data_IF_247242776383
#
_entry.id   IF_247242776383
#
_cell.length_a   1.000
_cell.length_b   1.000
_cell.length_c   1.000
_cell.angle_alpha   90.00
_cell.angle_beta   90.00
_cell.angle_gamma   90.00
#
_symmetry.space_group_name_H-M   'P 1'
#
loop_
_entity.id
_entity.type
_entity.pdbx_description
1 polymer ?
#
# COMPACT_ATOMS: atom_id res chain seq x y z
N UNK A 1 -32.67 32.00 -21.38
CA UNK A 1 -30.92 31.86 -20.62
C UNK A 1 -31.29 30.02 -21.54
N UNK A 2 -30.01 29.85 -22.32
CA UNK A 2 -29.97 28.67 -23.04
C UNK A 2 -29.70 27.75 -21.98
N UNK A 3 -30.07 26.31 -22.28
CA UNK A 3 -29.94 25.64 -21.72
C UNK A 3 -28.72 24.89 -21.09
N UNK A 4 -28.59 24.18 -19.86
CA UNK A 4 -26.86 23.97 -19.51
C UNK A 4 -26.99 22.32 -20.24
N UNK A 5 -25.89 22.49 -21.30
CA UNK A 5 -25.55 21.21 -21.78
C UNK A 5 -25.31 20.18 -20.52
N UNK A 6 -25.44 18.70 -20.90
CA UNK A 6 -24.82 17.55 -19.73
C UNK A 6 -23.90 17.36 -20.37
N UNK A 7 -22.60 17.00 -19.38
CA UNK A 7 -21.61 16.90 -19.64
C UNK A 7 -21.43 15.22 -19.55
N UNK A 8 -20.70 14.51 -20.32
CA UNK A 8 -20.13 12.98 -19.64
C UNK A 8 -19.42 13.34 -18.37
N UNK A 9 -19.59 12.68 -17.57
CA UNK A 9 -18.65 12.89 -16.30
C UNK A 9 -17.17 12.09 -16.46
N UNK A 10 -15.87 12.38 -16.15
CA UNK A 10 -14.78 12.39 -16.36
C UNK A 10 -14.57 10.76 -15.62
N UNK A 11 -14.54 9.70 -15.66
CA UNK A 11 -13.90 8.77 -15.23
C UNK A 11 -12.72 8.72 -14.09
N UNK A 12 -12.06 9.52 -14.69
CA UNK A 12 -10.50 9.63 -13.96
C UNK A 12 -10.28 10.91 -13.40
N UNK A 13 -11.40 11.59 -13.24
CA UNK A 13 -10.90 13.18 -13.14
C UNK A 13 -10.41 13.19 -11.71
N UNK A 14 -9.76 14.56 -11.25
CA UNK A 14 -8.95 14.36 -9.71
C UNK A 14 -10.08 14.55 -9.03
N UNK A 15 -10.19 14.44 -7.62
CA UNK A 15 -10.77 14.77 -6.33
C UNK A 15 -11.56 15.77 -6.35
N UNK A 16 -10.54 16.59 -6.18
CA UNK A 16 -11.17 18.27 -6.02
C UNK A 16 -12.36 18.89 -7.48
N UNK A 17 -11.88 17.79 -8.41
CA UNK A 17 -12.93 18.44 -9.79
C UNK A 17 -14.28 17.42 -9.24
N UNK A 18 -14.10 16.73 -9.16
CA UNK A 18 -15.19 15.14 -8.61
C UNK A 18 -16.21 15.71 -7.40
N UNK A 19 -15.48 16.72 -6.54
CA UNK A 19 -16.28 17.29 -5.14
C UNK A 19 -16.96 18.31 -6.03
N UNK A 20 -16.12 19.24 -6.53
CA UNK A 20 -17.06 20.29 -7.86
C UNK A 20 -17.87 20.18 -8.35
N UNK A 21 -18.18 18.97 -8.58
CA UNK A 21 -18.67 18.75 -9.76
C UNK A 21 -18.77 19.69 -11.03
N UNK A 22 -17.38 20.01 -11.65
CA UNK A 22 -16.90 20.25 -12.70
C UNK A 22 -16.15 19.01 -13.18
N UNK A 23 -16.13 19.46 -14.80
CA UNK A 23 -15.35 18.44 -15.93
C UNK A 23 -14.21 18.37 -15.43
N UNK A 24 -12.89 17.59 -15.34
CA UNK A 24 -11.53 16.88 -14.87
C UNK A 24 -11.13 16.93 -16.59
N UNK A 25 -10.24 17.64 -16.56
CA UNK A 25 -9.20 17.60 -18.29
C UNK A 25 -8.29 15.98 -18.03
N UNK A 26 -8.02 15.83 -17.72
CA UNK A 26 -7.45 14.57 -16.52
C UNK A 26 -6.04 14.90 -17.09
N UNK A 27 -5.22 15.98 -17.15
CA UNK A 27 -3.90 16.35 -17.75
C UNK A 27 -3.26 16.06 -15.98
N UNK A 28 -2.56 15.71 -16.13
CA UNK A 28 -0.96 15.24 -15.03
C UNK A 28 -0.19 16.00 -14.97
N UNK A 29 0.51 16.48 -14.25
CA UNK A 29 0.08 16.29 -12.62
C UNK A 29 -1.27 17.03 -11.61
N UNK A 30 -1.25 17.63 -12.69
CA UNK A 30 -2.34 19.03 -12.09
C UNK A 30 -3.16 19.47 -13.20
N UNK A 31 -4.40 18.97 -13.28
CA UNK A 31 -5.28 19.49 -13.99
C UNK A 31 -5.81 20.91 -14.25
N UNK A 32 -6.02 21.41 -15.74
CA UNK A 32 -6.22 23.09 -15.89
C UNK A 32 -7.07 23.43 -15.20
N UNK A 33 -8.03 23.19 -14.40
CA UNK A 33 -9.22 23.16 -13.63
C UNK A 33 -8.49 23.64 -11.96
N UNK A 34 -8.27 22.78 -11.67
CA UNK A 34 -7.20 23.25 -10.36
C UNK A 34 -5.80 24.00 -10.93
N UNK A 35 -4.77 23.97 -11.54
CA UNK A 35 -4.08 25.10 -12.33
C UNK A 35 -4.47 26.65 -12.14
N UNK A 36 -5.75 26.73 -12.86
CA UNK A 36 -6.58 27.91 -13.19
C UNK A 36 -7.13 28.37 -11.63
N UNK A 37 -7.32 27.79 -10.75
CA UNK A 37 -7.46 28.09 -9.35
C UNK A 37 -6.73 27.86 -7.84
N UNK A 38 -5.39 28.07 -8.10
CA UNK A 38 -4.31 27.34 -7.26
C UNK A 38 -4.61 26.65 -6.01
N UNK A 39 -5.67 25.13 -6.91
CA UNK A 39 -6.17 24.05 -5.92
C UNK A 39 -5.10 23.23 -5.86
N UNK A 40 -5.14 22.55 -4.86
CA UNK A 40 -4.27 21.14 -4.79
C UNK A 40 -4.95 20.07 -5.65
N UNK A 41 -4.39 19.49 -6.59
CA UNK A 41 -4.74 18.84 -7.26
C UNK A 41 -4.38 16.89 -7.05
N UNK A 42 -5.23 15.86 -6.64
CA UNK A 42 -5.10 14.98 -6.33
C UNK A 42 -6.13 14.02 -7.28
N UNK A 43 -5.37 12.71 -7.96
CA UNK A 43 -5.76 11.51 -8.22
C UNK A 43 -5.86 10.60 -7.80
N UNK A 44 -6.59 10.56 -6.38
CA UNK A 44 -6.84 9.72 -5.56
C UNK A 44 -7.57 8.38 -6.04
N UNK A 45 -7.47 7.20 -6.54
CA UNK A 45 -8.77 6.14 -6.87
C UNK A 45 -8.52 5.52 -5.52
N UNK A 46 -8.69 6.04 -4.12
CA UNK A 46 -9.59 5.28 -3.07
C UNK A 46 -10.70 5.23 -3.12
N UNK A 47 -11.24 4.24 -2.91
CA UNK A 47 -13.22 4.58 -2.73
C UNK A 47 -13.21 4.83 -1.11
N UNK A 48 -12.92 6.19 -1.24
CA UNK A 48 -13.62 6.89 0.41
C UNK A 48 -15.27 6.49 -0.15
N UNK A 49 -15.52 5.44 1.17
CA UNK A 49 -16.87 5.05 1.39
C UNK A 49 -17.45 6.61 2.07
N UNK A 50 -18.43 6.88 1.53
CA UNK A 50 -19.13 8.20 1.85
C UNK A 50 -19.91 7.95 3.00
N UNK A 51 -19.75 8.75 3.80
CA UNK A 51 -20.88 8.84 5.26
C UNK A 51 -22.19 9.17 4.79
N UNK A 52 -23.00 8.58 5.59
CA UNK A 52 -24.52 9.35 4.85
C UNK A 52 -25.28 10.57 5.41
N UNK A 53 -25.38 11.44 4.48
CA UNK A 53 -25.91 13.11 4.67
C UNK A 53 -26.34 13.61 6.37
N UNK A 54 -25.80 14.64 6.57
CA UNK A 54 -26.84 15.79 6.82
C UNK A 54 -27.61 16.80 6.50
N UNK A 55 -28.83 16.47 6.49
CA UNK A 55 -29.77 17.58 5.83
C UNK A 55 -29.35 18.62 6.32
N UNK A 56 -28.90 19.93 5.29
CA UNK A 56 -29.15 21.63 5.55
C UNK A 56 -30.90 21.94 4.94
N UNK A 57 -30.88 22.53 5.89
CA UNK A 57 -32.13 23.42 6.09
C UNK A 57 -31.56 24.88 5.14
N UNK A 58 -32.43 25.17 4.07
CA UNK A 58 -32.53 26.16 2.98
C UNK A 58 -32.98 27.86 4.12
N UNK A 59 -32.74 28.72 3.87
CA UNK A 59 -32.68 30.13 4.12
C UNK A 59 -32.78 30.74 3.36
N UNK A 60 -33.32 31.53 2.62
CA UNK A 60 -33.00 32.77 1.64
C UNK A 60 -32.77 34.17 1.95
N UNK A 61 -31.70 34.86 1.72
CA UNK A 61 -32.49 36.05 0.39
C UNK A 61 -31.59 37.06 0.22
N UNK A 62 -31.56 37.14 -1.06
CA UNK A 62 -31.34 38.67 -1.29
C UNK A 62 -30.18 39.69 -1.49
N UNK A 63 -29.61 39.67 -2.42
CA UNK A 63 -28.59 40.95 -3.02
C UNK A 63 -29.18 42.00 -2.95
N UNK A 64 -28.67 43.44 -3.23
CA UNK A 64 -27.98 44.38 -4.26
C UNK A 64 -27.01 44.39 -4.63
N UNK A 65 -26.57 44.73 -5.52
CA UNK A 65 -24.74 45.90 -5.79
C UNK A 65 -25.45 47.17 -6.17
N UNK A 66 -24.62 48.19 -6.78
CA UNK A 66 -23.16 48.14 -7.00
C UNK A 66 -22.78 50.35 -6.80
N UNK A 67 -22.30 50.85 -7.07
CA UNK A 67 -21.03 50.92 -7.74
C UNK A 67 -20.75 52.31 -7.34
N UNK A 68 -18.94 52.65 -7.17
CA UNK A 68 -18.29 53.56 -8.26
C UNK A 68 -16.98 53.46 -7.98
N UNK A 69 -16.16 53.58 -8.86
CA UNK A 69 -15.22 54.20 -9.35
C UNK A 69 -13.91 55.52 -8.97
N UNK A 70 -12.87 55.33 -8.37
CA UNK A 70 -12.13 56.34 -8.31
C UNK A 70 -10.83 55.77 -9.20
N UNK A 71 -9.79 56.71 -9.75
CA UNK A 71 -8.77 56.64 -10.34
C UNK A 71 -7.53 57.01 -9.55
N UNK A 72 -6.33 56.83 -9.89
CA UNK A 72 -5.14 57.11 -10.39
C UNK A 72 -3.46 56.70 -9.35
N UNK A 73 -2.58 56.22 -10.23
CA UNK A 73 -1.24 57.04 -10.46
C UNK A 73 -0.30 55.95 -9.27
N UNK A 74 0.46 55.75 -10.06
CA UNK A 74 2.44 55.04 -10.25
C UNK A 74 3.27 56.04 -9.32
N UNK A 75 3.50 54.34 -8.56
CA UNK A 75 5.14 54.88 -8.26
C UNK A 75 5.65 53.22 -8.12
N UNK A 76 6.64 53.29 -9.38
CA UNK A 76 7.84 52.55 -9.43
C UNK A 76 8.60 52.46 -8.57
N UNK A 77 8.76 51.07 -7.65
CA UNK A 77 10.01 50.69 -7.11
C UNK A 77 10.62 49.36 -7.60
N UNK A 78 11.06 48.83 -7.92
CA UNK A 78 11.88 47.56 -8.24
C UNK A 78 12.27 47.18 -6.71
N UNK A 79 11.77 45.59 -6.54
CA UNK A 79 12.38 44.85 -5.36
C UNK A 79 12.29 43.89 -6.04
N UNK A 80 13.15 42.82 -6.37
CA UNK A 80 13.35 41.60 -6.39
C UNK A 80 12.46 40.98 -5.60
N UNK A 81 12.02 39.65 -5.75
CA UNK A 81 10.85 38.83 -4.55
C UNK A 81 12.40 37.89 -4.27
N UNK A 82 12.64 38.26 -2.90
CA UNK A 82 13.66 37.05 -2.56
C UNK A 82 12.54 35.79 -2.23
N UNK A 83 13.26 34.36 -2.88
CA UNK A 83 13.31 33.19 -2.55
C UNK A 83 12.28 33.04 -1.73
N UNK A 84 11.25 33.14 -0.95
CA UNK A 84 10.39 32.27 0.19
C UNK A 84 10.65 30.86 0.66
N UNK A 85 11.93 31.31 1.45
CA UNK A 85 11.87 30.15 2.52
C UNK A 85 10.62 29.34 3.02
N UNK A 86 9.62 28.31 2.50
CA UNK A 86 8.66 28.22 3.19
C UNK A 86 9.62 27.56 4.13
N UNK A 87 9.21 28.26 5.38
CA UNK A 87 9.17 27.82 6.75
C UNK A 87 8.79 26.93 7.38
N UNK A 88 8.92 25.92 7.29
CA UNK A 88 8.03 24.70 8.16
C UNK A 88 8.21 25.03 9.40
N UNK A 89 6.64 24.84 9.67
CA UNK A 89 6.06 25.11 11.14
C UNK A 89 7.19 24.45 12.14
N UNK A 90 7.74 24.64 12.99
CA UNK A 90 8.45 24.20 13.94
C UNK A 90 8.05 23.16 14.89
N UNK A 91 6.86 22.82 15.10
CA UNK A 91 6.40 21.41 15.02
C UNK A 91 6.24 20.26 14.12
N UNK A 92 6.43 20.51 13.03
CA UNK A 92 6.89 19.59 11.97
C UNK A 92 7.91 19.13 11.90
N UNK A 93 9.06 20.15 11.87
CA UNK A 93 10.38 19.80 12.59
C UNK A 93 10.77 18.89 13.07
N UNK A 94 10.04 18.38 14.21
CA UNK A 94 10.04 18.19 15.47
C UNK A 94 9.91 16.99 15.69
N UNK A 95 7.92 16.70 14.74
CA UNK A 95 7.56 15.53 14.34
C UNK A 95 8.44 14.49 13.77
N UNK A 96 9.40 15.26 12.79
CA UNK A 96 10.65 14.37 11.63
C UNK A 96 11.62 14.34 12.27
N UNK A 97 11.79 14.59 13.21
CA UNK A 97 12.92 14.09 14.14
C UNK A 97 12.75 13.23 15.04
N UNK A 98 11.32 12.97 15.53
CA UNK A 98 10.91 11.79 16.72
C UNK A 98 10.66 10.46 16.01
N UNK A 99 10.17 10.70 14.37
CA UNK A 99 9.72 9.74 13.45
C UNK A 99 10.71 9.35 12.98
N UNK A 100 12.32 10.19 12.70
CA UNK A 100 13.23 9.37 12.25
C UNK A 100 14.15 8.72 12.97
N UNK A 101 14.40 9.41 14.38
CA UNK A 101 14.78 8.48 15.87
C UNK A 101 13.87 7.20 15.85
N UNK A 102 12.79 7.31 15.93
CA UNK A 102 12.05 5.92 16.27
C UNK A 102 12.15 5.19 14.79
N UNK A 103 12.84 5.33 13.92
CA UNK A 103 12.60 4.52 12.67
C UNK A 103 14.19 4.33 13.21
N UNK A 104 15.23 4.76 13.62
CA UNK A 104 16.24 4.15 13.05
C UNK A 104 17.00 3.41 14.50
N UNK A 105 16.27 3.66 15.40
CA UNK A 105 16.06 3.24 17.15
C UNK A 105 15.38 1.54 17.43
N UNK A 106 14.36 1.52 16.42
CA UNK A 106 13.37 0.42 16.47
C UNK A 106 12.53 0.22 15.16
N UNK A 107 11.78 0.88 14.52
CA UNK A 107 11.27 0.34 13.20
C UNK A 107 11.63 0.02 12.13
N UNK A 108 13.10 0.02 11.71
CA UNK A 108 13.97 -0.53 11.21
C UNK A 108 13.92 -2.19 11.69
N UNK A 109 13.74 -2.50 12.58
CA UNK A 109 14.16 -4.15 12.88
C UNK A 109 12.63 -4.62 12.24
N UNK A 110 11.61 -3.73 12.22
CA UNK A 110 10.58 -4.65 11.73
C UNK A 110 10.62 -5.18 9.98
N UNK A 111 11.47 -4.61 9.67
CA UNK A 111 12.00 -4.88 8.01
C UNK A 111 13.29 -5.75 7.90
N UNK A 112 13.80 -6.36 8.88
CA UNK A 112 15.02 -7.12 8.59
C UNK A 112 14.36 -8.57 9.09
N UNK A 113 15.32 -9.56 8.12
CA UNK A 113 14.73 -10.74 8.56
C UNK A 113 16.02 -11.73 9.71
N UNK A 114 17.21 -10.66 9.77
CA UNK A 114 18.12 -11.41 10.31
C UNK A 114 18.89 -10.20 10.42
N UNK A 115 20.73 -10.64 11.87
CA UNK A 115 21.33 -9.21 12.13
C UNK A 115 22.27 -8.89 10.82
N UNK A 116 22.11 -9.32 9.64
CA UNK A 116 22.89 -8.77 8.63
C UNK A 116 22.00 -8.26 7.85
N UNK A 117 21.13 -7.59 7.89
CA UNK A 117 19.77 -6.89 7.60
C UNK A 117 19.85 -5.08 8.13
N UNK A 118 20.50 -5.40 9.30
CA UNK A 118 20.35 -4.35 10.59
C UNK A 118 21.18 -2.92 9.92
N UNK A 119 22.38 -2.96 9.40
CA UNK A 119 23.38 -1.97 9.13
C UNK A 119 22.44 -1.35 7.63
N UNK A 120 21.86 -2.10 7.32
CA UNK A 120 21.16 -1.74 5.69
C UNK A 120 20.07 -0.95 6.05
N UNK A 121 18.93 -0.82 7.12
CA UNK A 121 17.93 -0.58 7.39
C UNK A 121 17.75 0.59 8.48
N UNK A 122 19.17 0.13 9.35
CA UNK A 122 19.01 1.30 10.12
C UNK A 122 19.83 2.14 9.66
N UNK A 123 21.38 2.49 9.31
CA UNK A 123 22.34 3.29 8.58
C UNK A 123 21.98 3.78 6.80
N UNK A 124 22.01 2.68 6.11
CA UNK A 124 22.37 2.90 5.18
C UNK A 124 20.88 3.79 4.30
N UNK A 125 19.73 2.90 4.59
CA UNK A 125 18.93 3.03 4.22
C UNK A 125 17.83 4.47 4.60
N UNK A 126 18.43 5.44 6.12
CA UNK A 126 18.18 6.35 6.43
C UNK A 126 18.84 7.56 5.53
N UNK A 127 20.17 6.86 5.14
CA UNK A 127 21.29 7.65 4.01
C UNK A 127 20.68 8.35 2.84
N UNK A 128 20.24 7.62 2.48
CA UNK A 128 19.53 6.95 0.99
C UNK A 128 17.66 7.96 1.10
N UNK A 129 17.54 7.74 2.10
CA UNK A 129 16.34 8.77 2.54
C UNK A 129 16.59 10.61 2.43
N UNK A 130 18.10 10.93 2.78
CA UNK A 130 18.38 12.08 2.67
C UNK A 130 18.07 12.65 1.26
N UNK A 131 18.89 11.86 0.39
CA UNK A 131 18.67 12.56 -1.04
C UNK A 131 17.12 12.04 -2.06
N UNK A 132 16.40 10.81 -1.33
CA UNK A 132 15.15 10.82 -1.75
C UNK A 132 14.22 10.97 -1.14
N UNK A 133 13.47 11.97 -1.16
CA UNK A 133 12.11 12.59 -0.33
C UNK A 133 10.53 11.37 -0.58
N UNK A 134 10.60 10.58 -1.13
CA UNK A 134 10.11 9.78 -1.35
C UNK A 134 10.10 8.81 -0.26
N UNK A 135 11.50 8.25 -0.58
CA UNK A 135 11.89 7.42 0.63
C UNK A 135 11.93 8.10 1.99
N UNK A 136 12.18 8.86 2.40
CA UNK A 136 11.97 9.30 3.78
C UNK A 136 10.52 9.88 4.16
N UNK A 137 9.80 10.19 3.44
CA UNK A 137 8.14 10.27 3.92
C UNK A 137 8.32 8.96 4.10
N UNK A 138 7.89 7.64 3.57
CA UNK A 138 7.69 6.41 3.16
C UNK A 138 8.34 5.63 5.10
N UNK A 139 9.63 6.31 4.81
CA UNK A 139 10.22 5.88 6.50
C UNK A 139 9.68 6.65 7.48
N UNK A 140 9.06 7.54 8.13
CA UNK A 140 8.24 8.49 8.62
C UNK A 140 6.68 8.02 8.72
N UNK A 141 6.24 7.88 7.48
CA UNK A 141 5.13 7.13 8.02
C UNK A 141 5.26 5.94 8.48
N UNK A 142 6.26 4.72 8.17
CA UNK A 142 6.04 3.58 8.96
C UNK A 142 6.27 4.03 10.55
N UNK A 143 7.23 4.53 10.75
CA UNK A 143 7.39 4.89 11.91
C UNK A 143 6.27 5.29 12.80
N UNK A 144 5.63 6.64 11.95
CA UNK A 144 4.44 7.08 12.78
C UNK A 144 3.43 6.25 13.06
N UNK A 145 3.20 4.75 12.05
CA UNK A 145 2.66 3.63 12.19
C UNK A 145 2.58 2.44 12.77
N UNK A 146 4.22 2.29 13.28
CA UNK A 146 4.25 1.65 14.54
C UNK A 146 4.32 2.30 15.98
N UNK A 147 4.22 3.60 15.83
CA UNK A 147 4.05 4.27 17.41
C UNK A 147 2.59 3.86 17.22
N UNK A 148 1.54 4.38 16.43
CA UNK A 148 0.26 4.47 16.53
C UNK A 148 -0.02 2.36 17.23
N UNK A 149 0.90 1.42 16.55
CA UNK A 149 0.03 0.27 17.04
C UNK A 149 0.79 -0.17 18.06
N UNK A 150 1.58 0.31 19.05
CA UNK A 150 2.21 0.24 20.42
C UNK A 150 1.71 1.17 21.41
N UNK A 151 1.16 2.13 21.05
CA UNK A 151 0.00 3.28 21.80
C UNK A 151 -1.07 2.57 22.29
N UNK A 152 -1.19 2.89 23.65
CA UNK A 152 -2.43 2.74 24.64
C UNK A 152 -3.43 3.20 24.17
N UNK A 153 -2.59 5.17 24.09
CA UNK A 153 -3.77 5.94 24.25
C UNK A 153 -4.68 6.26 23.12
N UNK A 154 -6.01 6.33 23.05
CA UNK A 154 -6.93 6.59 21.52
C UNK A 154 -6.41 7.56 20.88
N UNK A 155 -5.99 8.92 21.75
CA UNK A 155 -6.34 10.61 21.02
C UNK A 155 -4.91 10.16 20.53
N UNK A 156 -3.60 9.68 21.01
CA UNK A 156 -2.40 9.44 20.82
C UNK A 156 -2.03 8.62 19.12
N UNK A 157 -2.96 7.45 19.67
CA UNK A 157 -3.10 6.55 18.24
C UNK A 157 -3.82 7.04 16.84
N UNK A 158 -4.97 7.37 17.20
CA UNK A 158 -5.19 8.74 15.91
C UNK A 158 -4.50 9.64 15.45
N UNK A 159 -3.57 10.49 16.35
CA UNK A 159 -2.63 11.57 15.86
C UNK A 159 -1.43 10.80 14.80
N UNK A 160 -0.94 9.61 14.95
CA UNK A 160 -0.14 9.28 14.76
C UNK A 160 -0.42 8.06 13.24
N UNK A 161 -1.62 7.96 13.28
CA UNK A 161 -2.38 7.28 12.36
C UNK A 161 -3.29 7.82 11.05
N UNK A 162 -2.99 9.55 11.52
CA UNK A 162 -3.16 10.38 10.37
C UNK A 162 -2.11 10.71 10.21
N UNK A 163 -0.73 11.18 10.76
CA UNK A 163 0.21 11.24 10.57
C UNK A 163 0.94 10.68 9.34
N UNK A 164 0.77 9.30 9.78
CA UNK A 164 1.21 8.01 8.92
C UNK A 164 0.55 7.72 7.49
N UNK A 165 -0.73 8.23 7.52
CA UNK A 165 -1.41 8.38 6.53
C UNK A 165 -1.29 9.75 5.57
N UNK A 166 -0.26 10.86 6.48
CA UNK A 166 0.24 12.13 5.47
C UNK A 166 0.81 11.68 4.97
N UNK A 167 2.14 11.08 5.76
CA UNK A 167 3.46 11.28 4.61
C UNK A 167 3.28 9.66 3.71
N UNK A 168 2.81 8.76 3.86
CA UNK A 168 2.32 8.01 2.98
C UNK A 168 1.81 8.78 1.71
N UNK A 169 0.64 9.43 2.02
CA UNK A 169 0.27 10.11 0.76
C UNK A 169 1.00 10.75 -0.17
N UNK A 170 1.76 11.44 0.63
CA UNK A 170 3.15 12.31 0.51
C UNK A 170 4.17 11.70 -0.42
N UNK A 171 4.49 10.03 0.07
CA UNK A 171 5.60 9.43 -0.71
C UNK A 171 5.03 8.68 -2.11
N UNK A 172 3.96 8.72 -2.74
CA UNK A 172 3.59 8.16 -3.91
C UNK A 172 3.79 8.70 -4.81
N UNK A 173 3.66 10.53 -5.39
CA UNK A 173 3.79 11.24 -6.29
C UNK A 173 5.57 11.27 -7.06
N UNK A 174 6.67 10.92 -5.87
CA UNK A 174 7.85 11.35 -6.18
C UNK A 174 8.02 9.91 -6.65
N UNK A 175 7.40 8.93 -5.89
CA UNK A 175 7.89 7.84 -5.70
C UNK A 175 7.88 7.19 -7.17
N UNK A 176 6.44 7.59 -7.70
CA UNK A 176 5.81 7.41 -9.29
C UNK A 176 6.75 8.08 -10.16
N UNK A 177 7.19 9.05 -9.56
CA UNK A 177 8.37 9.69 -11.07
C UNK A 177 9.61 8.95 -10.84
N UNK A 178 10.50 8.21 -9.71
CA UNK A 178 11.09 7.71 -9.67
C UNK A 178 11.14 6.25 -10.19
N UNK A 179 10.04 5.52 -9.98
CA UNK A 179 9.41 4.39 -10.53
C UNK A 179 9.74 4.77 -12.46
N UNK A 180 9.25 5.03 -13.31
CA UNK A 180 9.86 6.13 -14.05
C UNK A 180 10.82 6.44 -14.92
N UNK A 181 12.20 6.60 -14.10
CA UNK A 181 13.27 7.16 -14.28
C UNK A 181 14.09 6.39 -13.53
N UNK A 182 13.81 5.13 -13.32
CA UNK A 182 14.81 3.85 -12.96
C UNK A 182 16.18 3.56 -13.09
N UNK A 183 17.38 3.89 -12.19
CA UNK A 183 18.49 3.74 -12.63
C UNK A 183 19.66 3.02 -11.15
N UNK A 184 20.49 2.97 -11.68
CA UNK A 184 21.48 1.80 -10.29
C UNK A 184 21.63 2.73 -9.24
N UNK A 185 21.39 4.35 -9.49
CA UNK A 185 21.87 5.25 -8.31
C UNK A 185 20.58 5.65 -7.52
N UNK A 186 19.26 4.96 -8.18
CA UNK A 186 17.90 4.99 -7.13
C UNK A 186 17.20 3.78 -7.06
N UNK A 187 17.80 2.94 -7.56
CA UNK A 187 17.36 1.36 -7.54
C UNK A 187 17.37 0.58 -5.62
N UNK A 188 18.12 1.03 -5.39
CA UNK A 188 18.09 1.11 -3.77
C UNK A 188 16.82 1.44 -2.87
N UNK A 189 17.31 2.51 -2.74
CA UNK A 189 16.10 3.47 -2.55
C UNK A 189 14.64 3.05 -2.94
N UNK A 190 14.16 2.69 -4.48
CA UNK A 190 12.86 2.45 -5.03
C UNK A 190 12.56 1.26 -4.25
N UNK A 191 13.61 0.27 -4.17
CA UNK A 191 13.19 -1.14 -3.49
C UNK A 191 13.15 -1.11 -1.88
N UNK A 192 13.53 -0.55 -1.07
CA UNK A 192 13.37 0.05 0.04
C UNK A 192 12.22 0.34 0.39
N UNK A 193 11.45 1.71 -0.90
CA UNK A 193 10.06 1.91 -0.66
C UNK A 193 8.98 1.61 -0.55
N UNK A 194 9.17 0.24 -2.08
CA UNK A 194 8.37 -0.60 -2.28
C UNK A 194 8.08 -1.71 -0.79
N UNK A 195 9.37 -2.14 -0.31
CA UNK A 195 8.94 -3.06 0.53
C UNK A 195 8.07 -1.81 2.43
N UNK A 196 8.55 -0.62 2.23
CA UNK A 196 8.23 -0.33 3.31
C UNK A 196 6.17 0.46 3.03
N UNK A 197 6.10 0.46 1.34
CA UNK A 197 4.82 0.37 1.19
C UNK A 197 3.71 -0.63 1.03
N UNK A 198 4.74 -2.02 1.17
CA UNK A 198 4.22 -2.64 1.35
C UNK A 198 3.33 -3.00 2.41
N UNK A 199 4.25 -2.77 3.83
CA UNK A 199 3.90 -3.07 4.76
C UNK A 199 3.13 -2.02 5.61
N UNK A 200 3.35 -1.09 4.82
CA UNK A 200 2.17 0.27 5.44
C UNK A 200 0.80 -0.29 5.10
N UNK A 201 0.61 -0.97 3.29
CA UNK A 201 -0.61 -1.26 2.71
C UNK A 201 -1.34 -2.65 3.60
N UNK A 202 -0.75 -3.29 4.29
CA UNK A 202 -0.92 -4.43 4.71
C UNK A 202 -1.83 -4.16 6.58
N UNK A 203 -1.09 -2.93 7.25
CA UNK A 203 -1.37 -2.72 8.40
C UNK A 203 -1.99 -1.36 8.70
N UNK A 204 -1.86 -0.23 7.75
CA UNK A 204 -2.48 0.88 8.30
C UNK A 204 -3.89 0.72 7.92
N UNK A 205 -4.60 0.03 6.73
CA UNK A 205 -5.91 0.41 6.55
C UNK A 205 -6.77 -0.67 8.12
N UNK A 206 -6.13 -1.48 8.24
CA UNK A 206 -6.16 -2.34 9.28
C UNK A 206 -6.48 -1.08 10.50
N UNK A 207 -5.77 -0.90 11.18
CA UNK A 207 -5.54 -0.11 12.13
C UNK A 207 -6.30 0.96 12.57
N UNK A 208 -6.23 1.64 11.17
CA UNK A 208 -7.33 2.79 10.87
C UNK A 208 -8.84 2.35 11.18
N UNK A 209 -9.03 1.24 10.50
CA UNK A 209 -10.35 0.40 10.82
C UNK A 209 -10.53 -0.10 12.19
N UNK A 210 -9.94 -0.30 12.94
CA UNK A 210 -10.05 -0.77 14.13
C UNK A 210 -10.15 0.32 15.08
N UNK A 211 -9.55 1.20 15.17
CA UNK A 211 -9.46 2.52 16.05
C UNK A 211 -10.45 3.43 15.63
N UNK A 212 -11.06 3.58 14.58
CA UNK A 212 -11.95 4.33 14.39
C UNK A 212 -13.63 3.62 14.07
N UNK A 213 -13.39 2.59 14.49
CA UNK A 213 -14.95 1.69 14.48
C UNK A 213 -15.31 1.49 12.98
N UNK A 214 -14.66 1.11 11.52
CA UNK A 214 -15.17 1.22 10.34
C UNK A 214 -15.13 -0.07 10.29
N UNK A 215 -16.02 -0.73 9.08
CA UNK A 215 -15.77 -1.80 8.39
C UNK A 215 -14.62 -1.90 7.80
N UNK A 216 -13.44 -2.94 8.03
CA UNK A 216 -12.64 -3.47 7.04
C UNK A 216 -13.08 -4.73 6.60
N UNK A 217 -12.78 -4.86 5.10
CA UNK A 217 -12.19 -6.36 4.76
C UNK A 217 -10.69 -6.99 4.51
N UNK A 218 -10.32 -7.79 5.31
CA UNK A 218 -8.27 -7.96 4.87
C UNK A 218 -8.66 -8.40 3.00
N UNK A 219 -9.49 -9.08 2.56
CA UNK A 219 -9.51 -9.62 1.28
C UNK A 219 -9.46 -8.05 0.26
N UNK A 220 -10.48 -7.08 0.50
CA UNK A 220 -9.96 -6.42 -0.37
C UNK A 220 -8.95 -5.54 0.33
N UNK A 221 -8.20 -5.16 1.31
CA UNK A 221 -7.37 -4.72 1.39
C UNK A 221 -6.28 -5.54 0.84
N UNK A 222 -6.01 -6.51 0.90
CA UNK A 222 -5.18 -7.40 0.00
C UNK A 222 -4.91 -7.04 -1.31
N UNK A 223 -6.51 -7.35 -1.95
CA UNK A 223 -6.58 -7.14 -3.27
C UNK A 223 -5.87 -5.64 -3.92
N UNK A 224 -6.17 -4.84 -2.84
CA UNK A 224 -5.86 -3.08 -3.07
C UNK A 224 -4.13 -3.36 -3.25
N UNK A 225 -3.73 -4.15 -1.90
CA UNK A 225 -2.13 -4.16 -1.56
C UNK A 225 -1.65 -4.84 -3.42
N UNK A 226 -1.86 -5.74 -3.83
CA UNK A 226 -1.88 -6.74 -5.21
C UNK A 226 -1.26 -5.36 -6.35
N UNK A 227 -2.85 -4.67 -6.28
CA UNK A 227 -2.87 -3.67 -7.54
C UNK A 227 -1.85 -2.40 -7.22
N UNK A 228 -1.70 -2.35 -6.00
CA UNK A 228 -0.38 -1.27 -5.56
C UNK A 228 0.61 -1.93 -5.93
N UNK A 229 1.24 -3.13 -6.05
CA UNK A 229 2.44 -3.72 -6.59
C UNK A 229 2.53 -3.99 -7.51
N UNK A 230 1.07 -4.02 -8.61
CA UNK A 230 1.67 -4.47 -10.11
C UNK A 230 2.48 -3.72 -11.04
N UNK A 231 2.78 -2.55 -10.99
CA UNK A 231 3.44 -1.55 -11.27
C UNK A 231 4.86 -2.28 -10.55
N UNK A 232 5.33 -2.64 -9.32
CA UNK A 232 6.90 -3.10 -8.76
C UNK A 232 6.99 -4.56 -9.71
N UNK A 233 6.34 -5.59 -10.40
CA UNK A 233 7.24 -6.15 -11.03
C UNK A 233 8.21 -5.92 -12.59
N UNK A 234 7.68 -5.12 -13.23
CA UNK A 234 8.70 -4.57 -13.91
C UNK A 234 9.51 -3.61 -13.88
N UNK A 235 9.52 -3.47 -12.54
CA UNK A 235 10.53 -2.32 -12.02
C UNK A 235 11.68 -3.56 -11.49
N UNK A 236 11.25 -4.53 -10.72
CA UNK A 236 12.39 -5.73 -10.01
C UNK A 236 12.85 -6.43 -11.45
N UNK A 237 12.14 -6.54 -12.33
CA UNK A 237 13.02 -7.00 -13.12
C UNK A 237 13.96 -6.23 -14.20
N UNK A 238 13.68 -4.77 -13.89
CA UNK A 238 14.82 -3.95 -14.74
C UNK A 238 15.66 -4.15 -13.39
N UNK A 239 15.63 -3.85 -12.32
CA UNK A 239 16.25 -3.27 -11.78
C UNK A 239 17.49 -4.43 -10.91
N UNK A 240 16.96 -5.77 -11.32
CA UNK A 240 17.48 -7.44 -10.98
C UNK A 240 19.15 -6.96 -10.94
N UNK A 241 19.24 -6.77 -12.58
CA UNK A 241 21.46 -6.77 -12.14
C UNK A 241 21.68 -5.64 -10.95
N UNK A 242 21.29 -4.61 -11.23
CA UNK A 242 21.84 -3.42 -10.27
C UNK A 242 21.69 -3.79 -8.73
N UNK A 243 20.33 -4.39 -8.55
CA UNK A 243 20.09 -4.76 -6.58
C UNK A 243 21.31 -6.06 -6.31
N UNK A 244 21.02 -7.14 -7.45
CA UNK A 244 22.43 -8.09 -7.48
C UNK A 244 23.81 -7.30 -6.83
N UNK A 245 24.21 -6.31 -7.14
CA UNK A 245 25.14 -5.78 -6.77
C UNK A 245 25.84 -4.30 -5.86
N UNK A 246 24.15 -4.64 -5.01
CA UNK A 246 23.72 -3.32 -4.13
C UNK A 246 23.61 -4.23 -2.70
N UNK A 247 23.37 -3.13 -1.56
CA UNK A 247 23.30 -3.42 -0.49
C UNK A 247 22.52 -5.24 -0.08
N UNK A 248 21.33 -4.76 -1.21
CA UNK A 248 20.24 -5.54 -1.14
C UNK A 248 20.92 -7.31 -2.00
N UNK A 249 21.92 -7.58 -2.40
CA UNK A 249 22.26 -8.08 -2.97
C UNK A 249 22.57 -10.03 -2.26
N UNK A 250 22.23 -9.79 -1.46
CA UNK A 250 22.23 -11.17 -0.38
C UNK A 250 20.91 -11.53 -0.11
N UNK A 251 19.78 -10.80 -0.74
CA UNK A 251 18.40 -11.23 -1.06
C UNK A 251 17.99 -11.90 -1.73
N UNK A 252 18.05 -13.01 -1.96
CA UNK A 252 18.00 -13.59 -3.80
C UNK A 252 16.41 -14.02 -3.96
N UNK A 253 15.49 -13.20 -3.67
CA UNK A 253 14.11 -13.07 -4.28
C UNK A 253 13.68 -13.87 -5.34
N UNK A 254 14.80 -13.72 -6.02
CA UNK A 254 14.03 -14.06 -7.63
C UNK A 254 14.34 -15.64 -7.65
N UNK A 255 14.99 -16.39 -7.05
CA UNK A 255 15.25 -17.95 -6.90
C UNK A 255 13.75 -18.08 -6.30
N UNK A 256 12.99 -19.56 -7.76
CA UNK A 256 12.67 -20.35 -6.95
C UNK A 256 13.20 -21.46 -6.31
N UNK A 257 12.79 -21.51 -5.15
CA UNK A 257 13.59 -22.13 -4.00
C UNK A 257 12.57 -23.45 -3.83
N UNK A 258 13.81 -24.64 -4.66
CA UNK A 258 12.90 -26.22 -4.09
C UNK A 258 12.89 -26.74 -2.78
N UNK A 259 13.09 -25.91 -1.90
CA UNK A 259 13.56 -26.74 -0.39
C UNK A 259 12.43 -27.42 0.29
N UNK A 260 13.16 -28.40 1.26
CA UNK A 260 12.47 -29.30 2.06
C UNK A 260 11.38 -28.70 2.63
N UNK A 261 10.40 -28.50 2.74
CA UNK A 261 8.76 -28.32 3.47
C UNK A 261 8.53 -29.01 4.59
N UNK A 262 7.89 -29.02 5.50
CA UNK A 262 7.78 -29.81 6.36
C UNK A 262 6.25 -30.47 5.87
N UNK A 263 6.31 -31.56 6.20
CA UNK A 263 5.50 -32.63 6.07
C UNK A 263 4.22 -32.06 5.69
N UNK A 264 3.95 -31.60 6.55
CA UNK A 264 2.52 -31.41 6.78
C UNK A 264 1.93 -29.66 5.62
N UNK A 265 3.13 -28.98 5.57
CA UNK A 265 2.92 -27.89 4.84
C UNK A 265 2.83 -28.37 2.91
N UNK A 266 3.84 -29.48 3.48
CA UNK A 266 4.25 -30.20 1.46
C UNK A 266 2.47 -30.82 1.42
N UNK A 267 2.40 -31.49 2.01
CA UNK A 267 1.03 -32.59 2.36
C UNK A 267 -0.48 -31.19 1.77
N UNK A 268 -0.38 -30.08 2.17
CA UNK A 268 -1.33 -29.15 2.21
C UNK A 268 -0.92 -28.45 1.13
N UNK A 269 -0.16 -27.97 0.56
CA UNK A 269 0.43 -27.21 -0.92
C UNK A 269 0.34 -28.55 -1.50
N UNK A 270 0.24 -29.86 -1.66
CA UNK A 270 0.15 -30.59 -3.47
C UNK A 270 -1.49 -30.84 -2.75
N UNK A 271 -2.66 -30.97 -1.58
CA UNK A 271 -3.97 -31.21 -1.61
C UNK A 271 -4.06 -30.13 -3.16
N UNK A 272 -4.14 -28.97 -2.31
CA UNK A 272 -4.07 -27.13 -2.95
C UNK A 272 -3.87 -27.57 -4.69
N UNK A 273 -2.83 -27.87 -5.01
CA UNK A 273 -2.32 -28.37 -6.51
C UNK A 273 -2.96 -29.28 -7.13
N UNK A 274 -3.75 -30.04 -6.52
CA UNK A 274 -4.52 -31.68 -7.46
C UNK A 274 -5.71 -30.49 -7.19
N UNK A 275 -6.56 -30.08 -6.55
CA UNK A 275 -7.80 -29.22 -6.79
C UNK A 275 -7.92 -28.47 -7.85
N UNK A 276 -6.57 -27.45 -7.81
CA UNK A 276 -6.73 -26.60 -8.83
C UNK A 276 -6.92 -27.31 -10.32
N UNK A 277 -5.99 -28.29 -10.19
CA UNK A 277 -5.21 -29.41 -11.43
C UNK A 277 -6.97 -29.91 -11.87
N UNK A 278 -8.10 -30.31 -10.85
CA UNK A 278 -9.80 -31.00 -10.87
C UNK A 278 -10.62 -29.76 -11.84
N UNK A 279 -10.06 -28.57 -11.24
CA UNK A 279 -11.72 -27.66 -11.63
C UNK A 279 -11.21 -26.18 -12.23
N UNK A 280 -9.72 -26.14 -12.72
CA UNK A 280 -9.23 -24.97 -13.56
C UNK A 280 -9.28 -24.82 -14.68
N UNK A 281 -10.37 -23.98 -15.62
CA UNK A 281 -10.32 -23.93 -17.34
C UNK A 281 -8.54 -23.30 -17.32
N UNK A 282 -8.47 -23.55 -18.93
CA UNK A 282 -7.22 -23.61 -19.22
C UNK A 282 -6.28 -21.92 -19.38
N UNK A 283 -7.35 -21.57 -19.34
CA UNK A 283 -6.90 -19.56 -19.12
C UNK A 283 -6.82 -19.26 -17.79
N UNK A 284 -7.49 -19.52 -16.96
CA UNK A 284 -7.28 -19.16 -15.19
C UNK A 284 -6.22 -20.23 -15.01
N UNK A 285 -5.90 -21.76 -14.80
CA UNK A 285 -5.34 -22.38 -14.53
C UNK A 285 -3.61 -22.26 -14.89
N UNK A 286 -3.40 -21.27 -15.48
CA UNK A 286 -2.18 -21.32 -15.84
C UNK A 286 -1.11 -20.24 -14.18
N UNK A 287 -2.34 -18.80 -14.17
CA UNK A 287 -1.61 -18.50 -13.31
C UNK A 287 -1.91 -18.69 -12.01
N UNK A 288 -3.17 -19.76 -11.26
CA UNK A 288 -3.13 -20.21 -10.44
C UNK A 288 -2.07 -21.26 -10.04
N UNK A 289 -1.52 -22.05 -10.87
CA UNK A 289 -0.83 -23.31 -10.52
C UNK A 289 1.09 -21.99 -9.96
N UNK A 290 1.26 -21.24 -10.93
CA UNK A 290 2.19 -20.09 -11.12
C UNK A 290 2.30 -19.90 -9.30
N UNK A 291 0.85 -18.98 -9.09
CA UNK A 291 0.59 -18.85 -7.53
C UNK A 291 1.13 -20.12 -7.02
N UNK A 292 0.83 -20.98 -6.85
CA UNK A 292 0.64 -22.65 -6.01
C UNK A 292 2.27 -22.57 -5.77
N UNK A 293 3.24 -22.04 -6.75
CA UNK A 293 4.70 -22.39 -7.58
C UNK A 293 5.72 -21.33 -6.42
N UNK A 294 5.13 -20.27 -6.33
CA UNK A 294 5.76 -19.29 -5.72
C UNK A 294 5.45 -19.51 -4.17
N UNK A 295 4.23 -19.60 -3.85
CA UNK A 295 3.86 -19.89 -2.50
C UNK A 295 4.33 -20.54 -2.05
N UNK A 296 4.69 -22.00 -2.84
CA UNK A 296 5.59 -23.50 -2.50
C UNK A 296 7.08 -22.68 -2.26
N UNK A 297 7.98 -22.13 -2.89
CA UNK A 297 8.95 -21.12 -2.59
C UNK A 297 9.17 -20.25 -1.28
N UNK A 298 7.81 -19.62 -1.37
CA UNK A 298 7.52 -18.39 0.29
C UNK A 298 7.73 -19.16 1.15
N UNK A 299 7.16 -20.32 1.60
CA UNK A 299 7.27 -21.40 2.90
C UNK A 299 8.53 -22.17 3.05
N UNK A 300 9.09 -22.28 2.07
CA UNK A 300 10.25 -23.17 1.47
C UNK A 300 11.50 -22.02 2.46
N UNK A 301 11.35 -20.60 1.52
CA UNK A 301 12.51 -19.25 2.40
C UNK A 301 12.33 -18.96 3.61
N UNK A 302 10.34 -18.90 3.51
CA UNK A 302 10.50 -18.59 5.49
C UNK A 302 10.83 -19.92 6.49
N UNK A 303 10.72 -21.02 6.16
CA UNK A 303 11.34 -21.74 7.03
C UNK A 303 12.59 -21.96 7.28
N UNK A 304 13.51 -21.35 6.65
CA UNK A 304 14.99 -21.41 6.81
C UNK A 304 15.53 -19.78 7.22
N UNK A 305 14.85 -18.69 6.58
CA UNK A 305 15.35 -17.40 8.02
C UNK A 305 13.97 -16.42 8.21
N UNK A 306 12.70 -16.55 8.26
CA UNK A 306 12.10 -16.07 8.84
C UNK A 306 11.55 -14.85 8.10
N UNK A 307 12.14 -14.28 6.87
CA UNK A 307 12.62 -13.48 6.40
C UNK A 307 10.93 -12.71 6.13
N UNK A 308 10.96 -11.05 6.22
CA UNK A 308 9.56 -10.95 6.02
C UNK A 308 8.97 -10.75 4.21
N UNK A 309 10.67 -10.47 3.59
CA UNK A 309 10.27 -10.15 2.32
C UNK A 309 10.18 -11.60 1.80
N UNK A 310 10.63 -12.85 1.93
CA UNK A 310 10.38 -13.78 1.71
C UNK A 310 8.56 -14.00 1.44
N UNK A 311 7.76 -13.81 2.14
CA UNK A 311 6.50 -13.87 2.32
C UNK A 311 5.81 -12.58 1.07
N UNK A 312 6.07 -11.71 1.14
CA UNK A 312 5.99 -10.25 0.55
C UNK A 312 6.33 -10.76 -0.95
N UNK A 313 7.33 -11.00 -1.49
CA UNK A 313 7.84 -11.27 -3.03
C UNK A 313 6.54 -11.65 -3.21
N UNK A 314 5.95 -12.71 -2.71
CA UNK A 314 4.66 -13.58 -3.14
C UNK A 314 3.50 -12.55 -4.38
N UNK A 315 3.37 -11.43 -3.59
CA UNK A 315 2.66 -9.99 -3.69
C UNK A 315 2.82 -9.82 -4.80
N UNK A 316 4.02 -9.54 -5.10
CA UNK A 316 5.33 -8.75 -6.35
C UNK A 316 5.10 -9.79 -6.99
N UNK A 317 5.36 -10.94 -7.31
CA UNK A 317 5.24 -11.92 -8.15
C UNK A 317 3.90 -12.82 -8.87
N UNK A 318 2.88 -12.76 -7.90
CA UNK A 318 2.18 -13.15 -8.88
C UNK A 318 1.22 -12.58 -9.64
N UNK A 319 0.56 -12.91 -11.19
CA UNK A 319 0.15 -12.89 -12.44
C UNK A 319 -0.65 -11.83 -12.01
N UNK A 320 -1.35 -10.90 -12.89
CA UNK A 320 -2.81 -10.28 -12.96
C UNK A 320 -3.70 -10.69 -13.13
N UNK A 321 -3.80 -11.73 -13.79
CA UNK A 321 -4.74 -12.99 -13.76
C UNK A 321 -5.41 -13.67 -12.76
N UNK A 322 -4.58 -14.11 -12.01
CA UNK A 322 -4.55 -14.70 -10.57
C UNK A 322 -5.13 -13.67 -9.77
N UNK A 323 -4.59 -12.28 -9.70
CA UNK A 323 -5.29 -11.29 -9.21
C UNK A 323 -6.79 -11.19 -9.56
N UNK A 324 -6.88 -10.67 -10.85
CA UNK A 324 -8.49 -10.67 -11.15
C UNK A 324 -9.68 -11.18 -10.52
N UNK A 325 -8.73 -12.82 -10.78
CA UNK A 325 -9.49 -13.92 -9.97
C UNK A 325 -10.09 -13.72 -8.59
N UNK A 326 -9.11 -13.14 -8.22
CA UNK A 326 -9.48 -12.59 -6.67
C UNK A 326 -10.77 -11.34 -6.20
N UNK A 327 -10.19 -10.36 -7.17
CA UNK A 327 -11.46 -9.43 -8.06
C UNK A 327 -12.95 -10.23 -7.75
N UNK A 328 -13.04 -11.30 -8.32
CA UNK A 328 -13.60 -11.50 -8.78
C UNK A 328 -14.39 -12.77 -7.97
N UNK A 329 -13.76 -12.60 -6.87
CA UNK A 329 -13.94 -13.54 -5.36
C UNK A 329 -14.43 -15.03 -6.23
N UNK A 330 -13.22 -15.94 -7.39
CA UNK A 330 -13.06 -17.26 -7.71
C UNK A 330 -12.56 -18.04 -6.40
N UNK A 331 -12.99 -19.18 -6.26
CA UNK A 331 -13.30 -19.90 -5.55
C UNK A 331 -11.87 -20.31 -4.86
N UNK A 332 -10.79 -20.74 -6.50
CA UNK A 332 -9.53 -21.90 -6.32
C UNK A 332 -8.35 -19.86 -6.45
N UNK A 333 -8.53 -18.90 -6.40
CA UNK A 333 -7.76 -17.95 -5.71
C UNK A 333 -7.58 -17.43 -4.56
N UNK A 334 -9.12 -17.33 -3.76
CA UNK A 334 -9.98 -17.20 -2.75
C UNK A 334 -8.50 -18.13 -1.61
N UNK A 335 -8.74 -20.15 -2.60
CA UNK A 335 -8.17 -20.79 -1.80
C UNK A 335 -6.69 -21.03 -1.07
N UNK A 336 -6.11 -20.28 -2.70
CA UNK A 336 -4.63 -20.22 -2.59
C UNK A 336 -4.38 -18.90 -1.56
N UNK A 337 -4.97 -17.88 -1.88
CA UNK A 337 -4.77 -16.77 -0.66
C UNK A 337 -4.58 -16.85 0.38
N UNK A 338 -5.75 -17.99 0.85
CA UNK A 338 -6.29 -18.24 2.19
C UNK A 338 -4.79 -19.29 3.02
N UNK A 339 -4.25 -20.15 1.69
CA UNK A 339 -2.31 -20.78 2.08
C UNK A 339 -1.49 -19.46 3.11
N UNK A 340 -1.27 -18.68 2.00
CA UNK A 340 -0.72 -17.37 2.03
C UNK A 340 -0.74 -16.64 3.27
N UNK A 341 -1.93 -16.65 3.40
CA UNK A 341 -2.84 -16.04 4.96
C UNK A 341 -1.91 -16.55 5.62
N UNK A 342 -1.96 -17.91 6.04
CA UNK A 342 -1.19 -19.27 7.31
C UNK A 342 0.24 -18.03 7.43
N UNK A 343 0.87 -18.19 6.32
CA UNK A 343 2.02 -17.51 6.85
C UNK A 343 2.48 -16.35 7.06
N UNK A 344 1.02 -15.16 6.29
CA UNK A 344 1.33 -14.34 7.05
C UNK A 344 0.66 -14.12 8.54
N UNK A 345 -0.40 -14.85 9.24
CA UNK A 345 -0.07 -15.46 10.60
C UNK A 345 0.92 -16.08 11.85
N UNK A 346 1.94 -16.79 10.12
CA UNK A 346 3.35 -16.59 11.20
C UNK A 346 4.06 -15.57 11.35
N UNK A 347 4.34 -14.36 10.08
CA UNK A 347 5.18 -13.49 10.13
C UNK A 347 3.87 -12.77 11.24
N UNK A 348 2.82 -12.34 11.72
CA UNK A 348 2.29 -11.95 13.28
C UNK A 348 2.51 -11.94 14.19
N UNK A 349 3.75 -12.92 14.33
CA UNK A 349 4.11 -13.78 15.82
C UNK A 349 5.59 -12.91 15.86
N UNK A 350 5.84 -12.80 14.73
CA UNK A 350 7.22 -11.85 15.08
C UNK A 350 7.25 -10.60 14.54
N UNK A 351 6.57 -9.87 13.82
CA UNK A 351 6.15 -8.57 13.19
C UNK A 351 4.81 -7.78 14.11
N UNK A 352 5.00 -7.09 14.10
CA UNK A 352 3.82 -6.09 14.72
C UNK A 352 2.61 -5.59 13.70
N UNK A 353 3.13 -6.09 12.44
CA UNK A 353 2.85 -4.72 11.22
C UNK A 353 1.60 -5.82 10.55
N UNK A 354 2.06 -7.11 11.41
CA UNK A 354 1.71 -8.52 10.65
C UNK A 354 0.37 -8.97 11.55
N UNK A 355 0.43 -8.31 12.84
CA UNK A 355 0.16 -8.97 13.69
C UNK A 355 -1.76 -9.24 13.62
N UNK A 356 -2.65 -10.32 13.72
CA UNK A 356 -3.74 -10.77 13.34
C UNK A 356 -4.29 -10.96 11.90
N UNK A 357 -3.30 -10.35 10.95
CA UNK A 357 -3.37 -10.05 9.72
C UNK A 357 -3.81 -11.22 9.02
N UNK A 358 -3.06 -12.16 9.26
CA UNK A 358 -3.25 -13.61 8.97
C UNK A 358 -4.29 -14.21 9.24
N UNK A 359 -4.83 -13.74 10.51
CA UNK A 359 -6.07 -15.02 10.97
C UNK A 359 -6.67 -14.04 10.34
N UNK A 360 -7.04 -12.75 10.65
CA UNK A 360 -8.54 -12.32 10.20
C UNK A 360 -8.37 -12.47 8.46
N UNK A 361 -7.66 -12.31 7.80
CA UNK A 361 -7.50 -13.00 6.52
C UNK A 361 -8.40 -14.50 6.55
N UNK A 362 -7.63 -15.19 6.80
CA UNK A 362 -8.18 -16.37 6.96
C UNK A 362 -9.42 -16.87 7.28
N UNK A 363 -9.99 -16.70 8.76
CA UNK A 363 -11.46 -16.14 9.08
C UNK A 363 -12.20 -15.95 8.16
N UNK A 364 -12.12 -14.76 7.27
CA UNK A 364 -12.67 -13.95 6.55
C UNK A 364 -13.11 -15.02 4.68
N UNK A 365 -12.11 -15.83 4.90
CA UNK A 365 -12.23 -16.58 3.24
C UNK A 365 -12.63 -17.45 3.75
N UNK A 366 -12.60 -18.41 4.73
CA UNK A 366 -13.54 -19.19 5.26
C UNK A 366 -14.49 -19.15 5.48
N UNK A 367 -14.88 -17.93 5.60
CA UNK A 367 -16.73 -17.26 5.55
C UNK A 367 -17.24 -17.09 4.44
N UNK A 368 -16.34 -16.52 3.32
CA UNK A 368 -16.58 -16.79 1.92
C UNK A 368 -16.47 -17.86 1.40
N UNK A 369 -15.60 -18.88 1.21
CA UNK A 369 -15.72 -20.14 0.61
C UNK A 369 -16.75 -21.14 1.36
N UNK A 370 -17.81 -21.06 0.82
CA UNK A 370 -19.08 -22.66 1.25
C UNK A 370 -18.59 -23.47 0.17
N UNK A 371 -18.61 -24.67 0.62
CA UNK A 371 -18.65 -25.79 -0.27
C UNK A 371 -18.81 -27.19 0.77
N UNK A 372 -19.61 -27.94 -0.10
CA UNK A 372 -20.05 -29.52 0.38
C UNK A 372 -19.22 -30.23 -0.02
N UNK A 373 -18.37 -30.03 -0.92
CA UNK A 373 -17.73 -30.86 -1.78
C UNK A 373 -16.43 -31.58 -0.81
N UNK A 374 -16.56 -33.08 -0.20
CA UNK A 374 -15.41 -33.42 0.48
C UNK A 374 -13.77 -32.94 -0.20
N UNK A 375 -13.44 -32.65 -1.28
CA UNK A 375 -12.23 -32.05 -1.72
C UNK A 375 -12.19 -31.04 -1.44
N UNK A 376 -12.84 -30.19 -1.27
CA UNK A 376 -12.44 -28.72 -0.95
C UNK A 376 -12.49 -28.53 0.53
N UNK A 377 -13.35 -29.40 1.33
CA UNK A 377 -12.77 -29.43 3.23
C UNK A 377 -11.31 -30.12 3.68
N UNK A 378 -11.16 -30.97 2.75
CA UNK A 378 -9.64 -31.42 2.54
C UNK A 378 -8.75 -30.25 2.67
N UNK A 379 -8.75 -29.30 1.53
CA UNK A 379 -7.90 -28.20 1.20
C UNK A 379 -8.11 -26.87 2.41
N UNK A 380 -9.31 -26.96 3.26
CA UNK A 380 -9.51 -25.91 3.95
C UNK A 380 -9.01 -26.57 5.62
N UNK A 381 -9.14 -27.83 5.68
CA UNK A 381 -8.52 -28.06 7.01
C UNK A 381 -7.31 -27.66 7.50
N UNK A 382 -6.12 -27.71 6.52
CA UNK A 382 -4.97 -27.19 7.34
C UNK A 382 -5.09 -25.63 7.41
N UNK A 383 -5.41 -24.57 6.32
CA UNK A 383 -5.59 -23.64 6.68
C UNK A 383 -6.29 -23.27 8.22
N UNK A 384 -7.24 -23.98 7.94
CA UNK A 384 -8.01 -23.61 9.68
C UNK A 384 -7.71 -24.30 10.93
N UNK A 385 -7.18 -25.09 10.94
CA UNK A 385 -6.36 -26.01 11.87
C UNK A 385 -4.88 -25.02 12.07
N UNK A 386 -4.22 -24.27 11.53
CA UNK A 386 -3.25 -23.25 11.38
C UNK A 386 -3.12 -21.95 11.94
N UNK A 387 -4.65 -21.42 12.35
CA UNK A 387 -5.03 -20.55 12.96
C UNK A 387 -5.74 -20.49 13.88
N UNK A 388 -6.09 -21.85 14.41
CA UNK A 388 -6.82 -22.36 15.85
C UNK A 388 -7.98 -22.39 15.86
N UNK A 389 -9.06 -22.50 14.68
CA UNK A 389 -10.38 -22.30 14.36
C UNK A 389 -11.18 -23.54 13.98
#
# INVERSE_FOLDING_TARGET
MPPRRSHKKSRNGCDQCKERRVKCDEKHPICSNCTSRELTCTYLKIPIVSAPGRTAHAVTDRSPDPPHQGQSQLKNQNKQPMSSVVSAEPSFVLRDLELMHKFSTDTFRCLCGDQSDMDDWQVLIPQQASKHTFLLHGILALASLHIAATATETTHVLSYLDTALQYYNMSFVPFRQALGALTPVNCDAVFAQSAIITVIGIALPRLNAQHRGECFSMIENMVSVFELLQGSTKVSRISRPWLKASMFSKYDFWMIETGDLDSEELVAIEKLSRLTTCIDDAEHGSANREAIDLLRSCFAKFARSSHPVAILAWLVYTKKEFIDGLRMRQPVPLLILMHWGVLLNELGSHFWWAMGCGRDLVTELLAEIKSEDPVWEQALEWPRKMIGV
#
